data_IF_398892397433
#
_entry.id   IF_398892397433
#
_cell.length_a   1.000
_cell.length_b   1.000
_cell.length_c   1.000
_cell.angle_alpha   90.00
_cell.angle_beta   90.00
_cell.angle_gamma   90.00
#
_symmetry.space_group_name_H-M   'P 1'
#
loop_
_entity.id
_entity.type
_entity.pdbx_description
1 polymer ?
#
# COMPACT_ATOMS: atom_id res chain seq x y z
N UNK A 1 7.36 -15.01 36.18
CA UNK A 1 8.30 -15.19 34.48
C UNK A 1 7.99 -14.33 33.93
N UNK A 2 8.51 -13.66 33.02
CA UNK A 2 8.45 -12.26 32.57
C UNK A 2 9.00 -13.07 30.99
N UNK A 3 7.79 -13.16 30.14
CA UNK A 3 8.05 -13.35 28.68
C UNK A 3 8.61 -12.20 28.34
N UNK A 4 9.65 -11.73 28.16
CA UNK A 4 10.41 -11.17 27.42
C UNK A 4 10.32 -11.61 26.29
N UNK A 5 9.62 -11.48 25.25
CA UNK A 5 9.30 -10.82 23.79
C UNK A 5 10.51 -9.95 23.61
N UNK A 6 11.21 -10.48 23.19
CA UNK A 6 12.70 -9.61 22.47
C UNK A 6 11.45 -9.07 20.51
N UNK A 7 11.47 -7.86 20.98
CA UNK A 7 10.72 -7.12 19.74
C UNK A 7 11.15 -7.85 18.05
N UNK A 8 10.57 -8.13 17.18
CA UNK A 8 11.39 -9.04 16.07
C UNK A 8 11.78 -8.04 15.49
N UNK A 9 12.75 -8.28 15.33
CA UNK A 9 14.12 -7.25 14.55
C UNK A 9 12.82 -6.96 13.44
N UNK A 10 13.28 -5.99 12.55
CA UNK A 10 12.45 -4.80 12.01
C UNK A 10 12.22 -6.15 10.67
N UNK A 11 13.65 -6.82 10.22
CA UNK A 11 13.36 -7.27 8.53
C UNK A 11 12.39 -8.61 9.10
N UNK A 12 11.85 -9.25 10.41
CA UNK A 12 11.30 -10.24 10.58
C UNK A 12 10.24 -9.73 10.95
N UNK A 13 9.91 -8.35 11.15
CA UNK A 13 8.11 -7.81 11.25
C UNK A 13 7.52 -7.62 9.81
N UNK A 14 8.50 -7.12 9.14
CA UNK A 14 7.76 -6.69 7.50
C UNK A 14 7.56 -7.73 6.88
N UNK A 15 8.68 -9.09 6.72
CA UNK A 15 8.49 -10.41 6.20
C UNK A 15 6.98 -10.51 7.18
N UNK A 16 6.58 -10.78 8.52
CA UNK A 16 5.41 -10.89 8.45
C UNK A 16 4.07 -10.16 8.51
N UNK A 17 4.09 -9.04 8.08
CA UNK A 17 3.26 -7.59 7.60
C UNK A 17 3.10 -8.66 5.89
N UNK A 18 4.18 -8.96 5.20
CA UNK A 18 3.78 -8.85 4.04
C UNK A 18 3.60 -9.89 3.77
N UNK A 19 3.40 -11.13 4.36
CA UNK A 19 2.98 -12.32 4.59
C UNK A 19 1.44 -12.72 4.74
N UNK A 20 1.32 -11.48 5.88
CA UNK A 20 -0.22 -11.33 6.01
C UNK A 20 -1.09 -10.96 5.09
N UNK A 21 -0.33 -9.72 4.50
CA UNK A 21 -1.05 -8.98 3.25
C UNK A 21 -1.31 -10.02 2.10
N UNK A 22 -0.13 -10.14 1.91
CA UNK A 22 -0.21 -11.22 0.43
C UNK A 22 -1.38 -12.40 0.81
N UNK A 23 -1.60 -12.84 2.20
CA UNK A 23 -2.86 -13.76 2.85
C UNK A 23 -4.25 -13.47 2.98
N UNK A 24 -4.07 -12.49 2.82
CA UNK A 24 -4.99 -11.14 3.27
C UNK A 24 -6.10 -10.96 1.76
N UNK A 25 -4.91 -10.31 0.57
CA UNK A 25 -5.14 -10.24 -0.57
C UNK A 25 -5.89 -11.22 -1.25
N UNK A 26 -5.38 -12.18 -1.57
CA UNK A 26 -5.37 -13.79 -2.34
C UNK A 26 -7.02 -13.86 -1.70
N UNK A 27 -7.14 -14.03 -0.27
CA UNK A 27 -8.12 -14.84 0.44
C UNK A 27 -9.36 -13.47 0.12
N UNK A 28 -9.58 -12.77 0.23
CA UNK A 28 -10.61 -11.44 -0.15
C UNK A 28 -10.86 -11.42 -1.18
N UNK A 29 -10.16 -11.65 -2.47
CA UNK A 29 -10.61 -11.69 -3.80
C UNK A 29 -11.12 -13.05 -4.02
N UNK A 30 -10.59 -14.36 -3.37
CA UNK A 30 -11.47 -15.32 -3.26
C UNK A 30 -12.51 -15.64 -3.10
N UNK A 31 -12.99 -14.56 -1.83
CA UNK A 31 -14.63 -14.63 -1.31
C UNK A 31 -15.17 -13.52 -1.90
N UNK A 32 -15.04 -12.20 -2.11
CA UNK A 32 -15.24 -11.48 -2.83
C UNK A 32 -15.90 -11.80 -4.41
N UNK A 33 -15.19 -12.67 -4.88
CA UNK A 33 -14.95 -12.54 -6.47
C UNK A 33 -15.10 -13.77 -6.35
N UNK A 34 -16.20 -14.84 -5.74
CA UNK A 34 -16.01 -16.04 -5.97
C UNK A 34 -16.50 -16.98 -7.49
N UNK A 35 -16.82 -16.20 -8.35
CA UNK A 35 -17.45 -16.64 -9.49
C UNK A 35 -16.61 -15.96 -10.73
N UNK A 36 -15.14 -15.23 -10.67
CA UNK A 36 -14.39 -14.38 -11.51
C UNK A 36 -13.64 -15.34 -11.75
N UNK A 37 -13.30 -15.99 -12.43
CA UNK A 37 -11.92 -16.67 -13.04
C UNK A 37 -10.82 -15.53 -12.82
N UNK A 38 -9.97 -14.57 -11.60
CA UNK A 38 -9.00 -14.55 -11.72
C UNK A 38 -7.49 -14.84 -12.07
N UNK A 39 -6.62 -14.86 -12.62
CA UNK A 39 -5.09 -15.13 -13.30
C UNK A 39 -4.20 -15.03 -12.18
N UNK A 40 -4.06 -16.00 -11.27
CA UNK A 40 -2.77 -15.54 -10.44
C UNK A 40 -1.68 -16.17 -11.07
N UNK A 41 -1.14 -16.07 -11.83
CA UNK A 41 0.00 -16.80 -12.39
C UNK A 41 0.30 -17.71 -12.81
N UNK A 42 1.36 -18.22 -12.36
CA UNK A 42 2.22 -19.60 -12.25
C UNK A 42 1.33 -20.12 -10.66
N UNK A 43 0.43 -19.38 -9.47
CA UNK A 43 -0.04 -19.88 -8.97
C UNK A 43 -1.53 -20.79 -9.01
N UNK A 44 -1.63 -20.49 -10.14
CA UNK A 44 -3.21 -21.56 -10.97
C UNK A 44 -2.68 -22.52 -10.88
N UNK A 45 -1.56 -23.26 -11.35
CA UNK A 45 -1.44 -24.70 -11.14
C UNK A 45 -1.68 -25.47 -9.61
N UNK A 46 -1.38 -24.78 -8.72
CA UNK A 46 -1.38 -25.07 -7.36
C UNK A 46 -3.11 -25.44 -7.38
N UNK A 47 -4.05 -24.72 -8.16
CA UNK A 47 -5.04 -24.57 -7.92
C UNK A 47 -5.89 -25.50 -8.82
N UNK A 48 -5.16 -26.06 -9.66
CA UNK A 48 -5.72 -27.14 -10.90
C UNK A 48 -6.36 -25.91 -12.21
N UNK A 49 -6.13 -24.90 -12.39
CA UNK A 49 -6.43 -23.64 -13.15
C UNK A 49 -5.27 -23.53 -14.42
N UNK A 50 -5.68 -22.96 -15.62
CA UNK A 50 -4.62 -22.69 -16.48
C UNK A 50 -3.96 -21.81 -16.21
N UNK A 51 -2.71 -21.54 -16.39
CA UNK A 51 -1.80 -20.75 -17.01
C UNK A 51 -1.82 -19.98 -17.70
N UNK A 52 -2.19 -18.70 -18.01
CA UNK A 52 -1.98 -17.81 -19.13
C UNK A 52 -1.00 -17.10 -19.43
N UNK A 53 -0.72 -16.34 -18.41
CA UNK A 53 0.54 -15.84 -17.61
C UNK A 53 1.54 -16.25 -16.82
N UNK A 54 2.94 -15.84 -17.00
CA UNK A 54 3.51 -16.67 -15.66
C UNK A 54 3.60 -16.01 -14.39
N UNK A 55 3.87 -14.78 -14.46
CA UNK A 55 3.89 -13.58 -13.26
C UNK A 55 3.37 -12.31 -13.83
N UNK A 56 3.68 -11.94 -15.16
CA UNK A 56 3.40 -10.05 -15.50
C UNK A 56 2.33 -10.16 -15.81
N UNK A 57 1.09 -8.98 -15.53
CA UNK A 57 -0.16 -8.66 -15.54
C UNK A 57 -1.29 -9.84 -14.55
N UNK A 58 -0.29 -10.42 -13.96
CA UNK A 58 -1.64 -11.45 -12.89
C UNK A 58 -1.30 -10.79 -11.97
N UNK A 59 -2.71 -11.27 -11.03
CA UNK A 59 -3.16 -11.10 -9.91
C UNK A 59 -1.78 -11.27 -8.49
N UNK A 60 -1.10 -11.94 -9.43
CA UNK A 60 -0.16 -12.48 -8.11
C UNK A 60 1.26 -11.82 -8.14
N UNK A 61 1.68 -10.94 -9.37
CA UNK A 61 1.98 -9.66 -9.13
C UNK A 61 1.36 -8.28 -8.42
N UNK A 62 0.68 -7.75 -8.53
CA UNK A 62 -0.23 -7.03 -7.95
C UNK A 62 0.14 -6.66 -6.57
N UNK A 63 -0.57 -8.72 -6.10
CA UNK A 63 -0.45 -8.73 -4.75
C UNK A 63 0.86 -8.78 -4.17
N UNK A 64 1.42 -9.14 -4.90
CA UNK A 64 3.51 -9.56 -4.22
C UNK A 64 3.96 -7.84 -4.27
N UNK A 65 3.42 -7.24 -5.52
CA UNK A 65 4.15 -5.81 -5.45
C UNK A 65 3.32 -4.88 -4.17
N UNK A 66 2.31 -4.51 -4.23
CA UNK A 66 1.98 -4.05 -3.18
C UNK A 66 1.84 -4.09 -2.05
N UNK A 67 1.61 -5.39 -1.64
CA UNK A 67 2.10 -5.57 -0.07
C UNK A 67 3.06 -5.71 0.14
N UNK A 68 4.44 -5.67 -0.24
CA UNK A 68 5.92 -5.39 -0.74
C UNK A 68 5.95 -4.08 -0.66
N UNK A 69 5.21 -3.09 -1.11
CA UNK A 69 5.33 -1.66 -1.02
C UNK A 69 4.80 -0.89 0.24
N UNK A 70 3.94 -1.42 0.95
CA UNK A 70 2.77 -1.42 2.10
C UNK A 70 3.67 -1.96 3.32
N UNK A 71 4.24 -3.44 3.14
CA UNK A 71 5.03 -3.40 4.80
C UNK A 71 6.23 -2.98 4.57
N UNK A 72 6.93 -2.87 3.66
CA UNK A 72 8.37 -1.82 4.00
C UNK A 72 7.39 -0.26 4.35
N UNK A 73 7.11 0.41 3.53
CA UNK A 73 6.68 1.70 3.94
C UNK A 73 5.77 2.08 5.38
N UNK A 74 5.20 0.93 5.49
CA UNK A 74 4.97 0.87 7.23
C UNK A 74 6.00 0.97 8.11
N UNK A 75 6.63 -0.25 8.32
CA UNK A 75 7.89 -0.58 8.77
C UNK A 75 8.47 1.17 8.82
N UNK A 76 8.67 1.28 7.41
CA UNK A 76 9.87 2.32 7.43
C UNK A 76 9.68 3.64 7.89
N UNK A 77 8.15 4.06 7.52
CA UNK A 77 7.16 5.31 8.54
C UNK A 77 7.45 5.34 9.90
N UNK A 78 7.23 3.62 10.55
CA UNK A 78 6.73 4.02 12.51
C UNK A 78 8.57 4.09 12.65
N UNK A 79 9.35 3.13 12.04
CA UNK A 79 10.66 3.53 12.12
C UNK A 79 11.50 4.85 12.76
N UNK A 80 10.93 5.63 11.84
CA UNK A 80 10.97 6.93 11.30
C UNK A 80 10.34 8.15 12.27
N UNK A 81 9.19 7.77 12.65
CA UNK A 81 8.29 8.60 13.64
C UNK A 81 8.84 7.84 14.85
N UNK A 82 8.99 7.06 15.00
CA UNK A 82 9.84 6.34 16.47
C UNK A 82 11.37 7.22 17.03
N UNK A 83 11.95 7.33 16.10
CA UNK A 83 13.35 7.84 16.07
C UNK A 83 13.39 9.49 16.36
N UNK A 84 11.67 10.04 15.77
CA UNK A 84 11.76 11.64 15.91
C UNK A 84 11.04 11.91 17.16
N UNK A 85 9.73 10.87 17.48
CA UNK A 85 9.28 11.69 18.84
C UNK A 85 9.46 10.48 20.07
N UNK A 86 10.40 9.67 20.08
CA UNK A 86 10.94 9.07 20.87
C UNK A 86 10.05 7.83 21.42
N UNK A 87 9.21 7.72 20.80
CA UNK A 87 7.77 6.98 21.50
C UNK A 87 7.16 5.90 19.95
N UNK A 88 6.50 5.11 20.45
CA UNK A 88 5.96 4.41 19.28
C UNK A 88 5.09 5.21 19.28
N UNK A 89 4.60 5.01 17.70
CA UNK A 89 3.42 5.81 17.50
C UNK A 89 1.94 4.60 17.37
N UNK A 90 0.76 5.25 17.81
CA UNK A 90 -0.56 4.85 17.51
C UNK A 90 -0.73 5.79 16.35
N UNK A 91 -0.81 5.04 15.27
CA UNK A 91 -1.77 6.08 14.02
C UNK A 91 -3.66 6.22 14.61
N UNK A 92 -4.14 6.21 14.63
CA UNK A 92 -5.46 5.98 15.56
C UNK A 92 -5.41 6.84 16.13
N UNK A 93 -4.31 7.55 16.99
CA UNK A 93 -4.06 8.49 18.00
C UNK A 93 -3.23 10.16 17.29
N UNK A 94 -2.95 9.51 16.68
CA UNK A 94 -1.79 10.75 15.67
C UNK A 94 -2.51 10.74 14.67
N UNK A 95 -3.08 11.67 14.03
CA UNK A 95 -3.94 11.98 12.97
C UNK A 95 -3.06 12.41 11.75
N UNK A 96 -2.26 13.66 12.72
CA UNK A 96 -0.69 14.42 11.38
C UNK A 96 -0.01 12.94 11.41
N UNK A 97 0.66 12.13 12.15
CA UNK A 97 1.98 11.03 11.65
C UNK A 97 0.55 9.90 10.48
N UNK A 98 -0.42 10.31 11.17
CA UNK A 98 -0.84 9.18 10.14
C UNK A 98 -1.28 9.76 8.89
N UNK A 99 -1.31 11.06 8.41
CA UNK A 99 -2.11 11.82 7.31
C UNK A 99 0.04 11.35 6.53
N UNK A 100 0.82 11.78 7.20
CA UNK A 100 2.01 12.28 6.54
C UNK A 100 2.51 10.63 6.19
N UNK A 101 2.09 9.65 7.30
CA UNK A 101 2.22 8.20 6.60
C UNK A 101 1.87 7.47 4.95
N UNK A 102 0.62 7.58 5.06
CA UNK A 102 -0.33 7.99 4.07
C UNK A 102 0.13 8.63 3.01
N UNK A 103 0.30 9.76 2.68
CA UNK A 103 0.57 10.52 1.71
C UNK A 103 1.65 10.70 0.86
N UNK A 104 2.88 10.43 2.35
CA UNK A 104 4.20 10.44 1.50
C UNK A 104 4.70 9.13 1.42
N UNK A 105 4.71 8.36 2.45
CA UNK A 105 5.21 6.47 2.54
C UNK A 105 4.58 5.82 1.15
N UNK A 106 2.42 5.57 1.99
CA UNK A 106 2.31 4.58 0.88
C UNK A 106 2.18 5.30 -0.28
N UNK A 107 2.00 6.69 -0.70
CA UNK A 107 2.48 6.91 -2.10
C UNK A 107 3.21 6.66 -2.89
N UNK A 108 4.71 7.30 -1.79
CA UNK A 108 5.88 6.78 -2.58
C UNK A 108 5.87 5.08 -3.13
N UNK A 109 5.91 4.64 -1.91
CA UNK A 109 5.72 2.87 -2.51
C UNK A 109 4.96 2.58 -3.55
N UNK A 110 3.93 2.55 -3.35
CA UNK A 110 2.70 2.43 -4.65
C UNK A 110 3.58 3.39 -5.45
N UNK A 111 3.69 4.13 -5.81
CA UNK A 111 4.47 4.89 -6.88
C UNK A 111 5.69 4.05 -7.82
N UNK A 112 6.39 4.09 -7.12
CA UNK A 112 7.66 3.38 -7.28
C UNK A 112 7.17 1.88 -7.72
N UNK A 113 6.35 1.14 -7.49
CA UNK A 113 5.60 0.09 -7.61
C UNK A 113 5.24 0.04 -9.05
N UNK A 114 4.36 1.18 -9.46
CA UNK A 114 3.49 1.96 -10.55
C UNK A 114 4.74 2.37 -11.84
N UNK A 115 5.98 2.74 -11.02
CA UNK A 115 6.95 3.18 -12.28
C UNK A 115 7.99 1.77 -12.56
N UNK A 116 7.82 1.21 -11.92
CA UNK A 116 8.53 0.01 -12.19
C UNK A 116 7.66 -1.37 -12.89
N UNK A 117 6.62 -1.16 -12.26
CA UNK A 117 5.41 -1.90 -13.82
C UNK A 117 5.73 -1.53 -15.05
N UNK A 118 5.34 0.29 -15.02
CA UNK A 118 6.01 0.38 -16.39
C UNK A 118 6.95 0.25 -16.90
N UNK A 119 8.20 0.53 -16.49
CA UNK A 119 9.19 0.31 -17.23
C UNK A 119 9.61 -1.37 -17.12
N UNK A 120 9.50 -1.91 -16.39
CA UNK A 120 10.00 -3.50 -16.60
C UNK A 120 9.16 -4.45 -17.03
N UNK A 121 7.94 -4.23 -16.84
CA UNK A 121 6.51 -5.20 -17.53
C UNK A 121 6.85 -5.11 -18.79
N UNK A 122 6.88 -6.62 -19.86
CA UNK A 122 6.79 -7.05 -21.13
C UNK A 122 5.68 -6.82 -21.97
N UNK A 123 4.88 -6.86 -21.17
CA UNK A 123 3.50 -6.93 -21.84
C UNK A 123 3.42 -5.34 -22.31
N UNK A 124 4.02 -4.20 -21.97
CA UNK A 124 4.03 -2.32 -22.37
C UNK A 124 5.12 -2.39 -23.53
N UNK A 125 5.08 -3.27 -23.74
CA UNK A 125 6.54 -3.42 -25.51
C UNK A 125 5.78 -1.93 -26.52
N UNK A 126 4.65 -2.52 -26.50
CA UNK A 126 4.04 -1.39 -27.45
C UNK A 126 3.14 -0.18 -26.95
N UNK A 127 3.34 0.11 -26.00
CA UNK A 127 2.30 1.43 -25.15
C UNK A 127 3.34 1.78 -23.87
N UNK A 128 2.84 3.18 -24.66
CA UNK A 128 3.95 4.39 -23.77
C UNK A 128 3.01 4.51 -22.00
N UNK A 129 3.69 3.17 -21.84
CA UNK A 129 2.97 3.51 -20.34
C UNK A 129 3.81 4.34 -19.46
N UNK A 130 5.06 4.57 -19.56
CA UNK A 130 5.87 5.66 -18.28
C UNK A 130 5.52 6.83 -18.57
N UNK A 131 5.10 7.48 -19.84
CA UNK A 131 3.74 8.73 -20.32
C UNK A 131 2.82 9.15 -19.41
N UNK A 132 2.14 7.33 -19.63
CA UNK A 132 0.32 7.31 -18.42
C UNK A 132 1.43 7.11 -17.13
N UNK A 133 1.96 6.42 -16.75
CA UNK A 133 2.15 6.47 -15.17
C UNK A 133 2.73 8.10 -14.44
N UNK A 134 3.28 8.86 -15.84
CA UNK A 134 4.00 10.24 -15.10
C UNK A 134 2.87 10.91 -15.13
N UNK A 135 1.79 10.99 -15.98
CA UNK A 135 0.32 11.59 -16.23
C UNK A 135 -0.40 11.21 -14.56
N UNK A 136 0.00 9.88 -14.41
CA UNK A 136 -1.34 9.48 -13.72
C UNK A 136 -0.92 9.81 -12.11
N UNK A 137 0.90 9.66 -12.17
CA UNK A 137 1.22 9.89 -10.97
C UNK A 137 1.13 11.18 -10.49
N UNK A 138 1.12 12.43 -11.40
CA UNK A 138 0.72 13.79 -11.24
C UNK A 138 -0.71 13.92 -11.02
N UNK A 139 -1.67 13.28 -11.42
CA UNK A 139 -2.89 13.69 -11.50
C UNK A 139 -3.72 13.01 -10.08
N UNK A 140 -2.81 11.66 -9.52
CA UNK A 140 -2.98 11.49 -7.70
C UNK A 140 -2.40 12.02 -7.24
N UNK A 141 -1.21 12.46 -7.16
CA UNK A 141 -0.73 13.56 -6.26
C UNK A 141 -1.74 14.88 -6.14
N UNK A 142 -1.99 15.36 -7.15
CA UNK A 142 -2.77 16.75 -7.16
C UNK A 142 -4.19 16.24 -6.48
N UNK A 143 -4.93 15.25 -7.19
CA UNK A 143 -6.04 15.11 -6.95
C UNK A 143 -6.33 13.58 -5.82
N UNK A 144 -5.79 12.97 -5.50
CA UNK A 144 -5.82 11.86 -4.44
C UNK A 144 -5.62 12.09 -3.04
N UNK A 145 -5.14 13.07 -2.60
CA UNK A 145 -4.85 13.89 -1.80
C UNK A 145 -6.02 14.23 -1.30
N UNK A 146 -7.57 14.47 -1.84
CA UNK A 146 -8.41 15.27 -1.30
C UNK A 146 -9.44 13.82 -1.05
N UNK A 147 -9.59 12.71 -1.28
CA UNK A 147 -10.29 11.80 -1.40
C UNK A 147 -9.90 10.50 -0.28
N UNK A 148 -8.09 10.00 -0.14
CA UNK A 148 -8.13 9.34 1.25
C UNK A 148 -8.21 10.62 2.39
N UNK A 149 -8.40 11.95 1.85
CA UNK A 149 -7.66 12.58 3.44
C UNK A 149 -9.02 13.22 4.31
N UNK A 150 -10.28 13.06 2.91
CA UNK A 150 -11.43 13.69 3.08
C UNK A 150 -12.36 13.79 4.25
N UNK A 151 -11.84 12.43 5.04
CA UNK A 151 -12.33 12.68 6.48
C UNK A 151 -11.68 13.32 7.50
N UNK A 152 -10.47 13.43 7.25
CA UNK A 152 -9.65 14.12 7.80
C UNK A 152 -9.56 15.76 7.78
N UNK A 153 -9.54 16.09 6.72
CA UNK A 153 -9.48 17.71 6.01
C UNK A 153 -10.16 18.61 6.95
N UNK A 154 -11.75 18.19 7.83
CA UNK A 154 -12.77 18.72 8.20
C UNK A 154 -11.74 18.97 9.82
N UNK A 155 -11.17 17.69 10.30
CA UNK A 155 -10.27 17.42 11.22
C UNK A 155 -9.49 18.85 11.45
N UNK A 156 -8.37 18.72 10.38
CA UNK A 156 -7.69 19.71 10.18
C UNK A 156 -8.12 21.19 10.23
N UNK A 157 -8.51 21.20 9.48
CA UNK A 157 -9.12 22.61 9.21
C UNK A 157 -10.00 22.96 11.03
N UNK A 158 -10.61 22.43 11.42
CA UNK A 158 -11.33 22.49 12.90
C UNK A 158 -10.25 23.01 13.93
N UNK A 159 -8.73 22.49 13.19
CA UNK A 159 -7.92 22.52 14.41
C UNK A 159 -7.31 24.02 14.29
N UNK A 160 -7.10 24.31 13.05
CA UNK A 160 -6.53 25.95 12.46
C UNK A 160 -7.46 26.83 12.62
N UNK A 161 -8.50 26.64 12.02
CA UNK A 161 -9.65 28.03 11.83
C UNK A 161 -10.76 27.92 12.67
N UNK A 162 -10.95 26.94 13.86
CA UNK A 162 -11.79 26.75 14.74
C UNK A 162 -12.62 25.52 14.03
N UNK A 163 -14.18 25.32 14.83
CA UNK A 163 -14.86 24.44 15.11
C UNK A 163 -15.96 24.18 13.73
N UNK A 164 -16.21 25.53 13.53
CA UNK A 164 -17.50 25.98 12.18
C UNK A 164 -16.75 25.98 11.26
N UNK A 165 -15.34 25.65 10.88
CA UNK A 165 -14.86 25.64 9.41
C UNK A 165 -14.57 24.70 9.08
N UNK A 166 -14.86 23.23 9.90
CA UNK A 166 -14.37 22.30 9.59
C UNK A 166 -15.91 20.97 9.98
N UNK A 167 -17.05 21.56 9.66
CA UNK A 167 -18.55 21.40 9.27
C UNK A 167 -18.90 21.34 7.97
N UNK A 168 -18.07 21.51 6.72
CA UNK A 168 -18.64 21.58 5.22
C UNK A 168 -18.26 19.97 4.57
#
# INVERSE_FOLDING_TARGET
MSFATSAPKVAQAVTATFATYCTADFLSNFIQHPTQKMDYGFLNSFIGREVDQPFWGTRTQHIIGVAGCLAITDHTSQALFQKVFKKELCFAKSPAAFVAHTFLFIFSGVTLYCAGDAALNPNHKEEDRMTTFKSETYNSYVGSNTAWFEPYVPVAVAKLAGPAAGSS
#
